data_IF_557967182087
#
_entry.id   IF_557967182087
#
_cell.length_a   1.000
_cell.length_b   1.000
_cell.length_c   1.000
_cell.angle_alpha   90.00
_cell.angle_beta   90.00
_cell.angle_gamma   90.00
#
_symmetry.space_group_name_H-M   'P 1'
#
loop_
_entity.id
_entity.type
_entity.pdbx_description
1 polymer ?
#
# COMPACT_ATOMS: atom_id res chain seq x y z
N UNK A 1 -12.08 -43.17 -1.52
CA UNK A 1 -11.89 -42.89 -0.21
C UNK A 1 -10.40 -41.84 -0.15
N UNK A 2 -10.38 -40.16 0.02
CA UNK A 2 -8.96 -40.24 -0.38
C UNK A 2 -8.10 -39.44 0.98
N UNK A 3 -8.78 -40.21 2.09
CA UNK A 3 -8.54 -40.10 3.85
C UNK A 3 -6.77 -40.20 3.87
N UNK A 4 -6.90 -41.18 2.95
CA UNK A 4 -5.57 -42.07 3.84
C UNK A 4 -4.46 -41.40 2.63
N UNK A 5 -4.09 -40.12 1.84
CA UNK A 5 -3.50 -39.54 1.07
C UNK A 5 -3.73 -37.74 1.00
N UNK A 6 -4.88 -37.78 1.57
CA UNK A 6 -4.70 -36.02 2.17
C UNK A 6 -4.90 -36.05 3.93
N UNK A 7 -3.88 -35.01 4.04
CA UNK A 7 -3.61 -34.91 5.60
C UNK A 7 -4.28 -33.29 6.24
N UNK A 8 -4.68 -33.04 7.03
CA UNK A 8 -5.26 -31.82 7.23
C UNK A 8 -3.79 -31.06 8.25
N UNK A 9 -2.86 -31.94 8.57
CA UNK A 9 -1.73 -30.94 9.14
C UNK A 9 -1.24 -30.09 8.69
N UNK A 10 -1.17 -28.63 8.85
CA UNK A 10 -0.64 -27.69 7.78
C UNK A 10 0.66 -28.10 7.63
N UNK A 11 1.95 -27.24 6.89
CA UNK A 11 3.31 -27.30 6.87
C UNK A 11 2.69 -25.79 7.83
N UNK A 12 4.18 -25.08 8.59
CA UNK A 12 4.48 -24.24 9.87
C UNK A 12 5.63 -23.89 9.54
N UNK A 13 5.59 -22.82 9.21
CA UNK A 13 6.93 -21.88 8.87
C UNK A 13 7.06 -20.90 9.41
N UNK A 14 8.10 -20.43 10.35
CA UNK A 14 8.26 -18.64 10.90
C UNK A 14 9.30 -17.95 10.55
N UNK A 15 9.26 -16.89 9.87
CA UNK A 15 9.87 -16.11 9.30
C UNK A 15 9.74 -14.67 9.84
N UNK A 16 11.15 -14.56 10.26
CA UNK A 16 11.44 -13.07 11.01
C UNK A 16 11.32 -11.95 10.03
N UNK A 17 10.02 -10.65 10.22
CA UNK A 17 9.92 -9.78 9.58
C UNK A 17 11.41 -8.55 9.98
N UNK A 18 12.22 -8.49 8.93
CA UNK A 18 13.11 -7.40 9.20
C UNK A 18 12.58 -6.01 8.30
N UNK A 19 13.47 -4.97 7.78
CA UNK A 19 13.36 -3.58 7.04
C UNK A 19 13.24 -3.84 5.82
N UNK A 20 13.62 -4.51 5.26
CA UNK A 20 13.55 -4.98 3.93
C UNK A 20 12.88 -5.53 3.56
N UNK A 21 11.23 -6.42 4.14
CA UNK A 21 10.06 -6.95 3.86
C UNK A 21 9.31 -5.90 4.11
N UNK A 22 8.91 -5.13 2.81
CA UNK A 22 7.66 -4.24 2.36
C UNK A 22 6.18 -4.84 2.94
N UNK A 23 5.79 -5.88 2.63
CA UNK A 23 4.38 -6.36 2.97
C UNK A 23 4.38 -7.70 2.43
N UNK A 24 3.12 -8.51 2.64
CA UNK A 24 2.65 -9.56 2.25
C UNK A 24 1.43 -9.92 1.94
N UNK A 25 1.73 -10.75 0.53
CA UNK A 25 0.55 -11.09 -0.45
C UNK A 25 -0.43 -12.51 0.48
N UNK A 26 -1.12 -12.67 0.49
CA UNK A 26 -1.86 -13.84 1.19
C UNK A 26 -3.08 -14.51 -0.05
N UNK A 27 -3.29 -14.94 -1.03
CA UNK A 27 -4.17 -15.45 -1.78
C UNK A 27 -4.34 -16.71 -2.06
N UNK A 28 -5.81 -17.00 -2.80
CA UNK A 28 -6.24 -17.94 -3.02
C UNK A 28 -5.26 -18.74 -4.94
N UNK A 29 -5.23 -19.70 -4.99
CA UNK A 29 -4.71 -20.18 -6.24
C UNK A 29 -5.08 -19.53 -7.46
N UNK A 30 -6.52 -18.85 -7.70
CA UNK A 30 -7.19 -18.50 -8.66
C UNK A 30 -6.55 -17.36 -8.69
N UNK A 31 -5.60 -16.33 -7.86
CA UNK A 31 -4.77 -15.53 -8.28
C UNK A 31 -3.51 -16.12 -9.02
N UNK A 32 -2.89 -17.33 -8.23
CA UNK A 32 -1.50 -17.84 -8.58
C UNK A 32 -1.72 -18.15 -9.81
N UNK A 33 -2.63 -18.77 -10.24
CA UNK A 33 -2.40 -19.30 -11.27
C UNK A 33 -2.14 -18.81 -12.45
N UNK A 34 -2.66 -17.42 -12.86
CA UNK A 34 -2.48 -16.60 -13.59
C UNK A 34 -1.52 -14.92 -13.16
N UNK A 35 -1.07 -14.82 -12.00
CA UNK A 35 -0.10 -14.15 -11.92
C UNK A 35 0.75 -14.84 -11.16
N UNK A 36 2.17 -14.44 -11.59
CA UNK A 36 3.34 -14.56 -11.28
C UNK A 36 3.64 -14.48 -9.94
N UNK A 37 4.75 -14.27 -9.33
CA UNK A 37 5.34 -14.05 -8.01
C UNK A 37 6.16 -12.70 -8.31
N UNK A 38 7.07 -12.45 -9.71
CA UNK A 38 7.46 -11.04 -9.97
C UNK A 38 6.37 -9.98 -10.45
N UNK A 39 5.10 -10.87 -10.55
CA UNK A 39 4.05 -9.49 -10.81
C UNK A 39 3.74 -9.15 -9.67
N UNK A 40 3.26 -10.22 -8.50
CA UNK A 40 2.63 -9.84 -7.14
C UNK A 40 3.77 -9.00 -6.54
N UNK A 41 4.99 -8.46 -6.87
CA UNK A 41 5.80 -8.03 -6.10
C UNK A 41 6.17 -6.53 -6.99
N UNK A 42 5.81 -6.69 -8.11
CA UNK A 42 5.94 -5.34 -8.88
C UNK A 42 4.86 -4.79 -8.76
N UNK A 43 3.26 -4.91 -9.19
CA UNK A 43 2.83 -4.50 -9.31
C UNK A 43 2.10 -3.40 -7.92
N UNK A 44 2.42 -4.18 -6.99
CA UNK A 44 1.90 -3.29 -5.67
C UNK A 44 2.78 -1.79 -5.58
N UNK A 45 3.97 -1.89 -6.43
CA UNK A 45 4.92 -0.75 -6.12
C UNK A 45 4.55 0.54 -6.62
N UNK A 46 3.08 0.33 -7.66
CA UNK A 46 2.29 1.97 -8.21
C UNK A 46 1.45 2.35 -7.03
N UNK A 47 1.13 1.56 -6.11
CA UNK A 47 0.17 1.70 -4.89
C UNK A 47 0.77 2.17 -3.23
N UNK A 48 0.01 3.11 -2.92
CA UNK A 48 0.70 3.26 -1.56
C UNK A 48 0.05 2.03 -0.50
N UNK A 49 -1.62 2.22 -0.79
CA UNK A 49 -2.51 2.08 0.10
C UNK A 49 -2.65 0.14 -0.02
N UNK A 50 -2.49 -0.36 0.94
CA UNK A 50 -2.88 -2.06 0.78
C UNK A 50 -4.09 -2.43 0.45
N UNK A 51 -4.98 -1.77 0.55
CA UNK A 51 -6.92 -2.20 -0.10
C UNK A 51 -6.67 -2.15 -2.04
N UNK A 52 -5.68 -0.83 -2.46
CA UNK A 52 -5.23 -0.43 -3.17
C UNK A 52 -4.74 -1.55 -4.29
N UNK A 53 -3.93 -1.89 -3.39
CA UNK A 53 -2.84 -3.22 -3.79
C UNK A 53 -3.79 -4.50 -4.48
N UNK A 54 -4.08 -4.65 -3.17
CA UNK A 54 -5.18 -6.13 -3.73
C UNK A 54 -6.76 -6.21 -4.67
N UNK A 55 -7.24 -4.93 -4.70
CA UNK A 55 -8.06 -4.77 -5.87
C UNK A 55 -7.01 -4.85 -7.21
N UNK A 56 -6.14 -3.89 -7.08
CA UNK A 56 -5.06 -4.09 -8.26
C UNK A 56 -4.43 -5.97 -8.48
N UNK A 57 -4.24 -6.17 -8.12
CA UNK A 57 -3.68 -7.61 -8.03
C UNK A 57 -4.79 -8.51 -8.05
N UNK A 58 -5.81 -8.33 -7.74
CA UNK A 58 -7.55 -9.08 -7.97
C UNK A 58 -8.28 -8.75 -9.57
N UNK A 59 -8.24 -7.75 -9.76
CA UNK A 59 -8.18 -7.33 -11.11
C UNK A 59 -7.75 -8.03 -12.33
N UNK A 60 -5.93 -7.94 -11.49
CA UNK A 60 -4.89 -8.21 -12.78
C UNK A 60 -5.24 -10.07 -13.32
N UNK A 61 -5.91 -10.61 -12.18
CA UNK A 61 -5.97 -12.21 -12.26
C UNK A 61 -7.33 -12.38 -12.71
N UNK A 62 -8.81 -11.47 -12.49
CA UNK A 62 -9.31 -11.66 -13.42
C UNK A 62 -9.53 -10.92 -14.61
N UNK A 63 -8.57 -10.05 -15.31
CA UNK A 63 -8.43 -9.85 -16.75
C UNK A 63 -7.84 -10.40 -17.45
N UNK A 64 -6.58 -11.61 -16.50
CA UNK A 64 -6.08 -12.75 -17.07
C UNK A 64 -6.69 -13.84 -17.38
N UNK A 65 -7.93 -13.79 -16.84
CA UNK A 65 -8.63 -15.18 -17.68
C UNK A 65 -8.87 -15.82 -16.26
N UNK A 66 -8.61 -15.61 -14.95
CA UNK A 66 -8.61 -16.71 -13.82
C UNK A 66 -10.16 -16.95 -13.99
N UNK A 67 -10.41 -18.37 -13.70
CA UNK A 67 -11.40 -19.37 -13.53
C UNK A 67 -12.10 -19.65 -12.35
N UNK A 68 -11.42 -19.81 -11.45
CA UNK A 68 -11.64 -19.56 -9.76
C UNK A 68 -12.03 -18.55 -9.21
N UNK A 69 -12.16 -18.28 -7.84
CA UNK A 69 -12.64 -17.63 -6.94
C UNK A 69 -10.95 -16.78 -6.76
N UNK A 70 -11.03 -15.61 -6.77
CA UNK A 70 -9.83 -14.41 -6.67
C UNK A 70 -10.31 -13.67 -5.00
N UNK A 71 -9.25 -14.69 -4.24
CA UNK A 71 -9.47 -13.64 -3.07
C UNK A 71 -8.05 -13.30 -3.15
N UNK A 72 -7.54 -12.24 -2.25
CA UNK A 72 -6.52 -11.88 -1.82
C UNK A 72 -6.14 -10.83 -0.72
N UNK A 73 -5.28 -11.04 0.47
CA UNK A 73 -5.02 -10.08 1.24
C UNK A 73 -3.58 -9.45 1.50
N UNK A 74 -3.58 -8.64 1.34
CA UNK A 74 -2.48 -7.51 1.56
C UNK A 74 -2.07 -6.46 2.82
N UNK A 75 -0.85 -6.88 3.45
CA UNK A 75 -0.20 -6.77 4.89
C UNK A 75 0.60 -6.11 4.41
N UNK A 76 0.92 -4.51 4.59
CA UNK A 76 1.76 -3.33 4.59
C UNK A 76 2.61 -3.40 6.00
N UNK A 77 3.82 -3.98 6.08
CA UNK A 77 4.21 -3.64 7.27
C UNK A 77 5.13 -2.14 7.13
N UNK A 78 4.52 -1.81 9.09
CA UNK A 78 4.89 -0.30 9.15
C UNK A 78 6.35 -0.31 9.68
N UNK A 79 7.44 0.81 8.43
CA UNK A 79 8.69 0.95 8.84
C UNK A 79 8.55 1.82 10.44
N UNK A 80 9.41 1.59 11.08
CA UNK A 80 9.39 2.77 12.21
C UNK A 80 9.92 3.60 11.76
N UNK A 81 9.24 4.74 12.14
CA UNK A 81 9.68 6.42 11.84
C UNK A 81 10.73 6.85 12.53
N UNK A 82 11.29 6.76 11.93
CA UNK A 82 12.63 7.95 12.11
C UNK A 82 12.42 8.57 13.22
N UNK A 83 12.75 8.38 14.56
CA UNK A 83 12.94 8.92 15.89
C UNK A 83 13.28 10.32 15.80
N UNK A 84 12.35 11.33 15.34
CA UNK A 84 12.86 12.85 15.35
C UNK A 84 13.70 13.12 16.59
N UNK A 85 14.63 13.59 17.05
CA UNK A 85 15.68 13.78 17.75
C UNK A 85 15.17 15.51 18.15
N UNK A 86 13.73 15.24 19.09
CA UNK A 86 13.28 16.55 19.30
C UNK A 86 13.85 16.89 21.20
N UNK A 87 15.16 16.87 21.30
CA UNK A 87 15.70 17.54 22.35
C UNK A 87 16.15 19.36 21.92
N UNK A 88 14.98 19.96 21.84
CA UNK A 88 15.14 21.35 22.15
C UNK A 88 13.74 21.90 23.08
N UNK A 89 14.31 22.27 24.46
CA UNK A 89 13.45 22.58 24.66
C UNK A 89 13.67 24.28 25.13
N UNK A 90 12.62 25.06 24.61
CA UNK A 90 11.82 26.48 25.46
C UNK A 90 12.38 27.59 24.67
N UNK A 91 11.51 28.85 24.18
CA UNK A 91 11.36 30.02 23.98
C UNK A 91 11.75 30.15 22.25
N UNK A 92 10.77 30.70 21.38
CA UNK A 92 10.21 31.88 22.47
C UNK A 92 9.38 32.45 20.77
N UNK A 93 8.00 33.27 21.09
CA UNK A 93 7.32 34.26 20.14
C UNK A 93 7.07 33.49 18.81
N UNK A 94 5.09 33.61 18.85
CA UNK A 94 4.67 34.45 17.54
C UNK A 94 4.70 35.53 16.96
N UNK A 95 4.88 35.33 15.47
CA UNK A 95 4.57 37.04 15.17
C UNK A 95 4.07 36.36 13.64
N UNK A 96 3.07 36.93 12.88
CA UNK A 96 2.32 36.70 11.87
C UNK A 96 3.16 37.11 10.34
N UNK A 97 3.47 36.44 9.18
CA UNK A 97 4.06 37.00 8.06
C UNK A 97 3.05 36.94 7.08
N UNK A 98 2.95 38.52 6.80
CA UNK A 98 2.28 38.79 6.13
C UNK A 98 1.64 38.30 4.40
N UNK A 99 0.48 38.29 4.45
CA UNK A 99 -0.07 37.61 2.73
C UNK A 99 0.17 39.01 1.92
N UNK A 100 0.68 38.83 0.74
CA UNK A 100 0.99 39.60 -0.19
C UNK A 100 -0.17 40.49 -1.22
N UNK A 101 -1.07 41.05 -0.70
CA UNK A 101 -1.74 41.70 -1.74
C UNK A 101 -2.05 41.95 -3.31
N UNK A 102 -2.46 41.05 -4.49
CA UNK A 102 -2.52 41.36 -5.53
C UNK A 102 -3.71 42.78 -5.93
N UNK A 103 -3.46 43.87 -5.66
CA UNK A 103 -3.94 44.96 -6.48
C UNK A 103 -4.26 44.76 -7.62
N UNK A 104 -5.18 44.46 -8.57
CA UNK A 104 -5.25 45.15 -9.43
C UNK A 104 -5.73 46.19 -10.19
N UNK A 105 -5.53 47.38 -10.63
CA UNK A 105 -6.08 48.60 -10.61
C UNK A 105 -7.33 48.62 -11.26
N UNK A 106 -8.44 49.25 -11.03
CA UNK A 106 -8.97 49.53 -11.45
C UNK A 106 -8.76 50.90 -12.66
N UNK A 107 -9.30 50.49 -13.71
CA UNK A 107 -10.14 51.80 -15.15
C UNK A 107 -11.62 51.81 -15.38
N UNK A 108 -11.87 52.89 -15.61
CA UNK A 108 -13.63 53.82 -15.36
C UNK A 108 -13.87 53.29 -16.10
N UNK A 109 -15.92 53.36 -15.74
CA UNK A 109 -16.44 53.48 -16.47
C UNK A 109 -16.10 54.51 -17.74
N UNK A 110 -16.67 54.24 -19.23
CA UNK A 110 -17.61 54.83 -20.25
C UNK A 110 -18.54 54.52 -20.64
N UNK A 111 -19.83 54.70 -20.18
CA UNK A 111 -21.14 55.89 -21.07
C UNK A 111 -21.83 54.43 -21.64
#
# INVERSE_FOLDING_TARGET
MLKQFVVAEPEIQDQKIDHEVEFLVIAADGLWDVVPNEDAVSLPQSEEEPEAVARKLTFTASTRGSADSITCIVVKFRQPEPKSNHNAETGTESSPKAETELILDATPDQK
#
